data_IF_912461283027
#
_entry.id   IF_912461283027
#
_cell.length_a   1.000
_cell.length_b   1.000
_cell.length_c   1.000
_cell.angle_alpha   90.00
_cell.angle_beta   90.00
_cell.angle_gamma   90.00
#
_symmetry.space_group_name_H-M   'P 1'
#
loop_
_entity.id
_entity.type
_entity.pdbx_description
1 polymer ?
#
# COMPACT_ATOMS: atom_id res chain seq x y z
N UNK A 1 7.50 0.85 -1.40
CA UNK A 1 7.57 0.64 0.62
C UNK A 1 7.88 1.94 0.61
N UNK A 2 7.43 2.27 2.22
CA UNK A 2 8.03 3.63 3.07
C UNK A 2 8.34 3.50 4.00
N UNK A 3 9.77 3.54 4.65
CA UNK A 3 10.14 3.43 6.19
C UNK A 3 10.91 4.69 6.65
N UNK A 4 10.41 5.19 8.09
CA UNK A 4 10.75 6.01 8.78
C UNK A 4 11.66 5.55 9.91
N UNK A 5 12.00 6.74 10.70
CA UNK A 5 13.36 6.38 11.56
C UNK A 5 12.22 6.05 12.91
N UNK A 6 11.13 5.86 13.22
CA UNK A 6 10.58 5.08 14.15
C UNK A 6 10.14 3.39 13.80
N UNK A 7 10.27 2.66 12.96
CA UNK A 7 10.55 1.40 12.34
C UNK A 7 11.39 0.79 12.76
N UNK A 8 11.02 -0.99 13.26
CA UNK A 8 11.68 -1.43 13.84
C UNK A 8 12.79 -2.24 13.15
N UNK A 9 13.61 -2.61 12.67
CA UNK A 9 14.86 -2.76 11.78
C UNK A 9 14.87 -4.23 11.40
N UNK A 10 14.25 -4.87 12.27
CA UNK A 10 13.78 -6.42 12.12
C UNK A 10 12.45 -6.51 11.46
N UNK A 11 11.54 -5.70 11.46
CA UNK A 11 10.25 -5.75 10.51
C UNK A 11 10.54 -5.29 9.43
N UNK A 12 11.25 -4.18 9.09
CA UNK A 12 11.71 -4.04 7.88
C UNK A 12 12.30 -5.15 7.00
N UNK A 13 13.81 -5.42 7.91
CA UNK A 13 13.77 -6.73 6.86
C UNK A 13 13.05 -7.72 6.48
N UNK A 14 12.06 -8.07 7.69
CA UNK A 14 11.03 -9.32 7.23
C UNK A 14 10.16 -9.20 6.29
N UNK A 15 9.67 -7.68 6.15
CA UNK A 15 8.57 -7.27 5.49
C UNK A 15 9.49 -7.08 3.59
N UNK A 16 10.50 -7.10 3.73
CA UNK A 16 11.55 -7.13 2.14
C UNK A 16 11.93 -8.30 2.10
N UNK A 17 11.86 -9.07 2.91
CA UNK A 17 12.26 -10.46 2.63
C UNK A 17 11.06 -11.41 2.06
N UNK A 18 9.63 -10.80 3.01
CA UNK A 18 8.58 -11.63 2.21
C UNK A 18 7.56 -10.53 0.90
N UNK A 19 8.60 -9.74 0.45
CA UNK A 19 8.17 -9.17 -0.64
C UNK A 19 9.30 -9.90 -1.74
N UNK A 20 10.79 -10.07 -1.44
CA UNK A 20 11.67 -10.81 -2.08
C UNK A 20 11.33 -12.57 -2.19
N UNK A 21 10.86 -12.89 -1.45
CA UNK A 21 10.00 -14.46 -1.34
C UNK A 21 8.91 -14.91 -1.55
N UNK A 22 8.26 -13.74 -2.42
CA UNK A 22 7.27 -14.38 -3.56
C UNK A 22 7.14 -15.12 -4.09
N UNK A 23 6.37 -15.83 -4.43
CA UNK A 23 5.93 -16.99 -5.93
C UNK A 23 6.33 -16.20 -7.31
N UNK A 24 5.84 -15.03 -7.17
CA UNK A 24 6.33 -14.51 -8.17
C UNK A 24 6.79 -13.10 -7.76
N UNK A 25 8.75 -13.31 -8.01
CA UNK A 25 8.86 -12.20 -7.16
C UNK A 25 8.69 -10.74 -8.08
N UNK A 26 8.69 -9.36 -7.57
CA UNK A 26 8.49 -8.04 -8.32
C UNK A 26 9.63 -8.04 -9.02
N UNK A 27 9.54 -7.16 -10.30
CA UNK A 27 10.69 -6.63 -10.95
C UNK A 27 11.78 -5.56 -10.10
N UNK A 28 11.13 -4.74 -9.62
CA UNK A 28 11.55 -3.97 -8.81
C UNK A 28 10.77 -3.40 -7.43
N UNK A 29 11.96 -3.22 -6.74
CA UNK A 29 11.66 -2.82 -5.13
C UNK A 29 11.84 -1.54 -4.96
N UNK A 30 11.02 -0.11 -4.79
CA UNK A 30 10.95 1.07 -4.50
C UNK A 30 11.11 1.29 -3.06
N UNK A 31 11.98 1.43 -2.06
CA UNK A 31 12.31 1.80 -0.65
C UNK A 31 12.13 3.54 -0.73
N UNK A 32 11.57 4.28 -0.27
CA UNK A 32 11.89 5.53 0.17
C UNK A 32 11.81 5.34 1.84
N UNK A 33 12.78 6.08 2.03
CA UNK A 33 12.67 6.74 3.37
C UNK A 33 12.52 8.25 3.65
N UNK A 34 11.55 8.08 4.23
CA UNK A 34 11.00 9.49 4.47
C UNK A 34 11.60 10.20 5.73
N UNK A 35 12.47 10.62 5.70
CA UNK A 35 13.38 11.53 6.44
C UNK A 35 14.93 10.70 7.16
N UNK A 36 15.61 11.64 7.41
CA UNK A 36 16.74 10.65 7.77
C UNK A 36 16.48 9.62 9.00
N UNK A 37 17.08 8.04 9.01
CA UNK A 37 17.17 7.20 9.77
C UNK A 37 18.07 7.00 10.92
N UNK A 38 17.75 5.81 11.30
CA UNK A 38 18.75 5.02 12.65
C UNK A 38 19.67 4.62 11.64
N UNK A 39 21.17 4.28 12.42
CA UNK A 39 21.62 3.53 12.26
C UNK A 39 21.66 2.35 11.43
N UNK A 40 20.50 1.64 12.37
CA UNK A 40 20.32 0.69 12.56
C UNK A 40 19.28 0.24 11.44
N UNK A 41 18.63 0.79 10.70
CA UNK A 41 17.68 0.98 9.65
C UNK A 41 18.35 1.02 8.29
N UNK A 42 19.57 2.01 8.52
CA UNK A 42 20.41 2.21 7.55
C UNK A 42 21.46 1.35 7.45
N UNK A 43 21.94 0.11 8.31
CA UNK A 43 22.55 -1.03 8.08
C UNK A 43 21.42 -2.05 7.63
N UNK A 44 20.20 -2.28 7.28
CA UNK A 44 19.22 -3.08 6.50
C UNK A 44 19.28 -3.05 5.52
N UNK A 45 18.86 -1.73 4.93
CA UNK A 45 19.32 -1.14 3.89
C UNK A 45 20.26 -1.24 2.86
N UNK A 46 21.20 -1.08 3.33
CA UNK A 46 22.69 -0.69 3.05
C UNK A 46 22.81 -2.93 2.66
N UNK A 47 22.60 -3.87 3.62
CA UNK A 47 23.00 -4.73 3.59
C UNK A 47 21.81 -5.44 1.86
N UNK A 48 20.61 -5.13 1.64
CA UNK A 48 20.14 -5.13 0.18
C UNK A 48 20.86 -4.39 -0.91
N UNK A 49 20.84 -3.41 -0.62
CA UNK A 49 22.18 -2.77 -1.92
C UNK A 49 23.09 -3.15 -2.54
N UNK A 50 23.96 -3.87 -1.03
CA UNK A 50 24.84 -4.81 -1.00
C UNK A 50 24.60 -5.76 -2.26
N UNK A 51 23.86 -6.54 -1.70
CA UNK A 51 22.99 -7.71 -2.58
C UNK A 51 22.70 -7.91 -3.38
N UNK A 52 22.02 -6.65 -4.34
CA UNK A 52 21.94 -6.28 -5.51
C UNK A 52 22.96 -5.21 -5.74
N UNK A 53 24.04 -5.42 -5.75
CA UNK A 53 24.90 -4.23 -6.38
C UNK A 53 25.27 -3.66 -7.53
N UNK A 54 24.63 -4.68 -8.76
CA UNK A 54 24.33 -3.76 -10.19
C UNK A 54 23.49 -3.61 -10.44
N UNK A 55 22.25 -3.38 -9.58
CA UNK A 55 20.63 -3.13 -9.51
C UNK A 55 19.72 -2.73 -8.70
N UNK A 56 20.97 -1.96 -8.09
CA UNK A 56 20.84 -1.08 -6.45
C UNK A 56 20.88 0.56 -7.01
N UNK A 57 20.02 1.39 -6.63
CA UNK A 57 20.23 3.14 -7.22
C UNK A 57 19.63 3.42 -6.05
N UNK A 58 20.94 4.30 -5.34
CA UNK A 58 20.48 5.17 -4.39
C UNK A 58 20.18 6.45 -4.82
N UNK A 59 19.01 7.44 -4.68
CA UNK A 59 18.61 8.52 -4.94
C UNK A 59 18.24 9.46 -4.04
N UNK A 60 19.30 10.67 -3.69
CA UNK A 60 18.95 11.71 -2.86
C UNK A 60 18.18 12.71 -3.26
N UNK A 61 17.08 12.73 -2.87
CA UNK A 61 16.23 14.07 -3.27
C UNK A 61 16.83 15.38 -2.42
N UNK A 62 17.65 15.93 -2.93
CA UNK A 62 17.76 17.48 -2.46
C UNK A 62 16.50 18.53 -2.72
N UNK A 63 16.10 19.08 -1.41
CA UNK A 63 15.09 20.15 -1.62
C UNK A 63 15.16 20.63 -2.57
N UNK A 64 14.06 21.10 -3.61
CA UNK A 64 14.04 22.30 -5.04
C UNK A 64 14.01 23.73 -4.16
N UNK A 65 15.08 24.12 -3.97
CA UNK A 65 15.63 25.45 -3.44
C UNK A 65 15.18 26.33 -4.68
N UNK A 66 13.81 27.31 -4.79
CA UNK A 66 13.65 27.73 -5.73
C UNK A 66 14.51 28.68 -6.33
N UNK A 67 15.62 28.16 -7.59
CA UNK A 67 15.69 28.90 -8.29
C UNK A 67 15.63 28.98 -9.63
N UNK A 68 14.70 29.90 -10.41
CA UNK A 68 14.63 29.92 -12.17
C UNK A 68 15.68 30.10 -11.98
N UNK A 69 15.93 29.17 -13.52
CA UNK A 69 16.97 29.61 -14.35
C UNK A 69 16.72 29.20 -15.54
N UNK A 70 17.00 29.11 -16.50
CA UNK A 70 16.73 29.41 -17.85
C UNK A 70 17.49 28.16 -18.67
N UNK A 71 17.10 27.71 -19.23
CA UNK A 71 18.31 27.06 -20.01
C UNK A 71 17.85 25.51 -21.07
N UNK A 72 17.01 25.83 -22.05
CA UNK A 72 16.80 25.08 -23.63
C UNK A 72 17.79 23.61 -23.45
N UNK A 73 17.58 22.77 -23.49
CA UNK A 73 18.33 22.01 -24.70
C UNK A 73 17.31 20.49 -24.80
N UNK A 74 16.88 20.32 -25.95
CA UNK A 74 16.15 19.26 -26.99
C UNK A 74 17.25 18.45 -27.37
N UNK A 75 16.66 16.88 -27.09
CA UNK A 75 17.27 16.13 -28.00
C UNK A 75 17.54 14.46 -27.24
N UNK A 76 16.66 13.62 -26.53
CA UNK A 76 16.33 12.27 -27.78
C UNK A 76 15.19 11.59 -27.68
N UNK A 77 14.41 11.42 -28.16
CA UNK A 77 13.38 10.52 -28.46
C UNK A 77 14.64 9.14 -28.55
N UNK A 78 14.34 8.19 -27.28
CA UNK A 78 14.19 6.47 -27.97
C UNK A 78 13.15 5.85 -26.68
N UNK A 79 11.71 5.67 -27.64
CA UNK A 79 11.04 4.74 -26.88
C UNK A 79 11.50 3.48 -27.11
N UNK A 80 11.84 2.59 -25.80
CA UNK A 80 12.06 1.37 -25.75
C UNK A 80 10.72 0.50 -25.15
N UNK A 81 9.97 -0.57 -26.16
CA UNK A 81 9.43 -1.19 -26.24
C UNK A 81 9.63 -2.42 -25.48
N UNK A 82 8.60 -2.18 -24.35
CA UNK A 82 8.07 -3.69 -23.69
C UNK A 82 7.84 -4.61 -24.80
N UNK A 83 8.00 -5.74 -24.89
CA UNK A 83 7.85 -6.74 -25.62
C UNK A 83 7.79 -7.61 -24.84
N UNK A 84 5.79 -7.91 -25.14
CA UNK A 84 5.05 -8.94 -24.96
C UNK A 84 5.50 -10.49 -25.13
N UNK A 85 6.37 -10.65 -23.99
CA UNK A 85 6.87 -12.47 -23.85
C UNK A 85 5.54 -13.07 -24.25
N UNK A 86 5.54 -14.01 -25.22
CA UNK A 86 4.30 -15.17 -25.11
C UNK A 86 4.97 -16.04 -24.65
N UNK A 87 3.86 -16.73 -23.82
CA UNK A 87 4.16 -17.98 -22.91
C UNK A 87 3.66 -19.29 -23.72
N UNK A 88 4.64 -20.04 -24.08
CA UNK A 88 4.22 -21.31 -24.35
C UNK A 88 4.12 -22.77 -23.56
N UNK A 89 3.45 -22.91 -23.51
CA UNK A 89 3.12 -24.02 -22.71
C UNK A 89 3.74 -25.38 -22.70
N UNK A 90 4.86 -25.47 -21.67
CA UNK A 90 4.58 -26.65 -21.57
C UNK A 90 4.56 -27.31 -19.62
N UNK A 91 4.21 -28.76 -20.16
CA UNK A 91 3.26 -29.61 -18.91
C UNK A 91 4.75 -29.71 -17.84
N UNK A 92 4.42 -28.96 -16.46
CA UNK A 92 5.50 -29.79 -15.50
C UNK A 92 5.19 -30.99 -14.53
N UNK A 93 6.34 -32.11 -14.76
CA UNK A 93 6.60 -32.77 -13.48
C UNK A 93 8.19 -32.97 -13.49
N UNK A 94 8.25 -32.31 -11.78
CA UNK A 94 9.45 -32.50 -11.15
C UNK A 94 10.87 -32.61 -11.84
N UNK A 95 11.66 -31.22 -11.50
CA UNK A 95 12.69 -31.01 -11.83
C UNK A 95 13.17 -29.00 -11.46
N UNK A 96 11.88 -28.53 -10.71
CA UNK A 96 12.03 -26.80 -10.85
C UNK A 96 12.12 -26.31 -9.29
N UNK A 97 13.10 -27.26 -8.69
CA UNK A 97 13.95 -26.24 -6.90
C UNK A 97 15.30 -25.80 -7.33
N UNK A 98 15.89 -26.14 -8.57
CA UNK A 98 17.00 -25.17 -9.05
C UNK A 98 17.47 -24.49 -9.67
N UNK A 99 16.04 -23.96 -10.09
CA UNK A 99 16.39 -22.86 -11.84
C UNK A 99 15.83 -20.88 -11.11
N UNK A 100 15.32 -20.82 -10.21
CA UNK A 100 14.35 -19.74 -9.90
C UNK A 100 15.92 -18.52 -9.66
N UNK A 101 17.26 -18.84 -9.49
CA UNK A 101 17.85 -18.04 -8.72
C UNK A 101 18.05 -17.00 -9.98
N UNK A 102 17.88 -16.45 -10.79
CA UNK A 102 18.42 -15.73 -11.99
C UNK A 102 17.32 -14.20 -12.15
N UNK A 103 16.67 -14.12 -11.69
CA UNK A 103 15.29 -12.88 -11.51
C UNK A 103 15.99 -11.98 -11.37
N UNK A 104 16.38 -10.92 -11.75
CA UNK A 104 17.22 -10.03 -11.41
C UNK A 104 16.27 -8.73 -11.28
N UNK A 105 16.02 -8.89 -9.68
CA UNK A 105 15.52 -7.77 -8.76
C UNK A 105 15.82 -6.36 -8.68
N UNK A 106 15.61 -5.35 -9.59
CA UNK A 106 16.08 -3.97 -9.19
C UNK A 106 15.80 -3.44 -8.17
N UNK A 107 16.34 -3.02 -7.20
CA UNK A 107 16.28 -2.30 -5.47
C UNK A 107 16.81 -1.02 -5.85
N UNK A 108 15.46 0.00 -5.69
CA UNK A 108 15.87 1.28 -5.72
C UNK A 108 15.35 1.77 -4.19
N UNK A 109 16.50 2.85 -3.49
CA UNK A 109 16.43 3.58 -2.28
C UNK A 109 16.65 5.07 -2.42
N UNK A 110 15.29 5.53 -2.28
CA UNK A 110 15.13 6.98 -2.44
C UNK A 110 15.32 8.03 -0.92
N UNK A 111 16.05 8.82 -0.90
CA UNK A 111 16.01 9.20 0.45
C UNK A 111 15.48 10.84 0.34
N UNK A 112 14.99 11.05 1.48
CA UNK A 112 13.78 12.03 1.40
C UNK A 112 14.97 12.76 2.69
N UNK A 113 14.66 13.86 2.53
CA UNK A 113 15.79 15.22 3.31
C UNK A 113 15.17 15.36 4.72
N UNK A 114 13.77 15.26 4.89
CA UNK A 114 12.66 15.31 5.95
C UNK A 114 11.75 14.39 6.30
N UNK A 115 11.05 14.40 7.20
CA UNK A 115 9.89 13.32 7.23
C UNK A 115 9.04 14.23 6.44
N UNK A 116 8.49 14.00 5.54
CA UNK A 116 7.03 14.10 5.04
C UNK A 116 5.30 13.44 5.04
N UNK A 117 5.75 12.79 5.70
CA UNK A 117 5.00 11.81 6.11
C UNK A 117 4.37 10.40 4.73
N UNK A 118 3.69 9.73 5.31
CA UNK A 118 3.34 8.77 4.33
C UNK A 118 2.90 9.16 2.77
N UNK A 119 1.86 9.84 2.79
CA UNK A 119 1.61 10.24 1.53
C UNK A 119 2.41 10.86 0.78
N UNK A 120 3.44 11.59 0.81
CA UNK A 120 4.56 12.40 -0.09
C UNK A 120 4.86 11.32 0.19
N UNK A 121 5.74 10.75 0.82
CA UNK A 121 6.70 9.84 0.43
C UNK A 121 6.33 8.57 -0.37
N UNK A 122 4.65 7.95 -0.24
CA UNK A 122 4.21 6.88 -1.33
C UNK A 122 4.42 8.00 -2.72
N UNK A 123 3.84 9.23 -3.01
CA UNK A 123 3.86 10.00 -4.08
C UNK A 123 5.31 9.95 -4.59
N UNK A 124 6.49 10.26 -3.72
CA UNK A 124 7.79 10.36 -4.53
C UNK A 124 8.33 8.93 -4.76
N UNK A 125 7.99 7.56 -3.82
CA UNK A 125 8.25 5.91 -4.43
C UNK A 125 7.54 6.10 -5.71
N UNK A 126 6.17 6.50 -6.41
CA UNK A 126 5.91 6.40 -7.23
C UNK A 126 6.26 6.72 -8.83
N UNK A 127 7.06 8.14 -8.67
CA UNK A 127 7.98 8.78 -9.77
C UNK A 127 8.97 7.73 -9.84
N UNK A 128 9.60 7.19 -9.09
CA UNK A 128 10.44 6.46 -9.37
C UNK A 128 9.91 4.45 -10.19
N UNK A 129 9.04 4.23 -9.64
CA UNK A 129 8.69 3.10 -9.84
C UNK A 129 8.40 2.67 -11.85
N UNK A 130 9.06 1.91 -12.68
CA UNK A 130 8.99 2.00 -14.01
C UNK A 130 7.73 1.34 -14.46
N UNK A 131 7.26 0.31 -13.60
CA UNK A 131 6.04 -0.36 -14.02
C UNK A 131 4.85 -0.28 -13.76
N UNK A 132 3.45 -0.58 -14.96
CA UNK A 132 2.15 -0.09 -14.34
C UNK A 132 1.72 -0.70 -13.18
N UNK A 133 1.44 -1.95 -12.94
CA UNK A 133 1.65 -2.78 -11.92
C UNK A 133 2.37 -2.25 -10.54
N UNK A 134 1.00 -1.15 -9.46
CA UNK A 134 2.45 -1.01 -8.09
C UNK A 134 1.81 -2.37 -7.27
N UNK A 135 2.25 -2.90 -6.45
CA UNK A 135 2.20 -3.49 -5.16
C UNK A 135 2.64 -2.61 -3.78
N UNK A 136 1.92 -2.14 -3.30
CA UNK A 136 1.92 -1.37 -2.34
C UNK A 136 2.28 -2.28 -1.05
N UNK A 137 2.75 -2.33 -0.18
CA UNK A 137 2.80 -2.76 1.31
C UNK A 137 4.06 -1.38 2.16
N UNK A 138 3.57 -2.06 3.35
CA UNK A 138 4.28 -1.07 4.97
C UNK A 138 5.11 -2.03 5.15
N UNK A 139 6.56 -1.01 6.05
CA UNK A 139 7.29 -1.73 5.89
C UNK A 139 7.32 -2.69 7.53
N UNK A 140 6.16 -2.76 8.82
CA UNK A 140 5.91 -3.38 9.63
C UNK A 140 5.38 -4.77 9.46
N UNK A 141 4.66 -4.91 7.98
CA UNK A 141 3.54 -6.02 7.65
C UNK A 141 4.35 -7.15 7.20
N UNK A 142 3.82 -8.20 6.76
CA UNK A 142 4.26 -9.74 5.42
C UNK A 142 3.27 -10.00 4.94
N UNK A 143 4.01 -9.67 3.62
CA UNK A 143 3.69 -10.06 2.60
C UNK A 143 3.09 -12.18 2.49
N UNK A 144 1.77 -12.32 2.25
CA UNK A 144 1.43 -13.57 2.00
C UNK A 144 2.37 -14.55 0.64
N UNK A 145 2.78 -15.12 1.35
CA UNK A 145 3.92 -15.68 -0.22
C UNK A 145 3.57 -15.42 -1.57
N UNK A 146 2.13 -16.38 -1.82
CA UNK A 146 1.71 -15.78 -2.73
C UNK A 146 0.70 -14.97 -3.43
N UNK A 147 0.61 -13.93 -3.10
CA UNK A 147 0.01 -12.55 -2.94
C UNK A 147 0.08 -12.35 -4.12
N UNK A 148 1.24 -12.07 -4.95
CA UNK A 148 1.68 -11.14 -6.34
C UNK A 148 1.04 -11.97 -7.36
N UNK A 149 1.53 -13.73 -7.13
CA UNK A 149 0.83 -14.68 -8.03
C UNK A 149 -0.92 -14.18 -8.00
N UNK A 150 -1.29 -14.66 -7.06
CA UNK A 150 -2.89 -13.95 -6.80
C UNK A 150 -4.03 -13.35 -7.58
N UNK A 151 -2.96 -11.99 -7.23
CA UNK A 151 -3.07 -10.85 -7.74
C UNK A 151 -2.74 -10.64 -9.33
N UNK A 152 -1.51 -10.96 -9.93
CA UNK A 152 -1.57 -11.36 -11.56
C UNK A 152 -2.71 -12.17 -12.18
N UNK A 153 -3.00 -13.42 -11.51
CA UNK A 153 -2.99 -14.19 -12.07
C UNK A 153 -5.10 -13.37 -12.04
N UNK A 154 -5.47 -13.19 -11.35
CA UNK A 154 -7.03 -12.17 -11.02
C UNK A 154 -7.06 -11.36 -12.32
N UNK A 155 -5.76 -10.25 -12.29
CA UNK A 155 -5.65 -9.13 -13.34
C UNK A 155 -5.40 -9.39 -14.67
N UNK A 156 -4.79 -10.69 -15.17
CA UNK A 156 -4.71 -11.42 -16.50
C UNK A 156 -6.61 -11.43 -16.97
N UNK A 157 -7.32 -12.07 -16.04
CA UNK A 157 -8.80 -12.18 -16.17
C UNK A 157 -10.00 -11.04 -16.48
N UNK A 158 -9.14 -10.15 -15.39
CA UNK A 158 -9.77 -8.87 -15.37
C UNK A 158 -9.07 -7.56 -15.94
N UNK A 159 -9.16 -7.22 -17.00
CA UNK A 159 -8.59 -6.06 -17.31
C UNK A 159 -8.77 -4.82 -17.21
N UNK A 160 -9.99 -4.94 -17.06
CA UNK A 160 -10.96 -3.72 -16.49
C UNK A 160 -10.27 -2.89 -15.23
N UNK A 161 -9.92 -4.16 -14.52
CA UNK A 161 -9.93 -3.66 -13.06
C UNK A 161 -8.37 -2.70 -13.07
N UNK A 162 -8.41 -1.38 -12.53
CA UNK A 162 -7.52 -0.51 -11.97
C UNK A 162 -7.07 -0.72 -10.43
N UNK A 163 -7.64 -1.43 -9.84
CA UNK A 163 -6.99 -1.41 -8.14
C UNK A 163 -7.73 -2.80 -7.96
N UNK A 164 -6.88 -3.83 -7.17
CA UNK A 164 -6.75 -4.94 -6.87
C UNK A 164 -6.28 -5.28 -5.55
N UNK A 165 -7.38 -5.26 -4.25
CA UNK A 165 -6.72 -5.77 -2.59
C UNK A 165 -7.22 -7.21 -2.37
N UNK A 166 -7.27 -7.22 -0.95
CA UNK A 166 -7.80 -8.21 -0.42
C UNK A 166 -8.05 -7.99 0.87
N UNK A 167 -8.15 -9.64 1.67
CA UNK A 167 -7.91 -9.73 3.04
C UNK A 167 -7.14 -9.87 4.24
N UNK A 168 -6.87 -8.84 4.51
CA UNK A 168 -6.24 -8.73 6.00
C UNK A 168 -6.09 -9.58 6.87
N UNK A 169 -4.75 -10.47 6.84
CA UNK A 169 -5.28 -10.97 8.51
C UNK A 169 -4.23 -10.15 9.46
N UNK A 170 -5.11 -9.88 10.79
CA UNK A 170 -4.05 -8.91 11.46
C UNK A 170 -3.39 -9.98 12.52
N UNK A 171 -2.94 -9.56 13.36
CA UNK A 171 -1.72 -10.80 13.89
C UNK A 171 -1.07 -9.25 15.38
N UNK A 172 -0.56 -9.82 16.12
CA UNK A 172 -0.19 -9.12 17.72
C UNK A 172 1.25 -10.08 18.26
N UNK A 173 2.59 -9.20 17.92
CA UNK A 173 3.75 -9.56 18.26
C UNK A 173 4.32 -9.37 17.16
N UNK A 174 5.39 -10.02 17.41
CA UNK A 174 7.00 -10.00 17.09
C UNK A 174 7.43 -10.77 15.85
N UNK A 175 6.16 -11.70 15.32
CA UNK A 175 6.86 -12.59 13.65
C UNK A 175 7.27 -11.71 13.29
N UNK A 176 8.38 -12.41 12.57
CA UNK A 176 9.22 -12.48 11.81
C UNK A 176 8.79 -12.56 10.42
N UNK A 177 8.08 -13.79 9.73
CA UNK A 177 7.37 -14.74 9.10
C UNK A 177 6.44 -14.68 8.49
N UNK A 178 6.00 -15.14 7.81
CA UNK A 178 4.20 -15.29 7.81
C UNK A 178 4.03 -16.47 8.17
N UNK A 179 4.29 -17.87 8.26
CA UNK A 179 3.94 -18.94 8.92
C UNK A 179 4.06 -18.54 10.43
N UNK A 180 5.09 -17.88 10.93
CA UNK A 180 4.68 -17.46 12.85
C UNK A 180 3.55 -16.61 12.89
N UNK A 181 3.32 -15.60 11.63
CA UNK A 181 2.29 -14.37 11.78
C UNK A 181 1.06 -15.35 11.26
N UNK A 182 0.80 -16.33 11.02
CA UNK A 182 -0.51 -16.89 11.10
C UNK A 182 -1.08 -17.46 12.25
N UNK A 183 -0.09 -18.10 12.90
CA UNK A 183 -0.49 -18.63 14.06
C UNK A 183 -0.80 -17.39 15.05
N UNK A 184 -0.11 -16.21 14.66
CA UNK A 184 -0.71 -15.63 16.02
C UNK A 184 -1.59 -14.93 15.15
N UNK A 185 -2.66 -14.66 14.32
CA UNK A 185 -3.80 -14.09 13.69
C UNK A 185 -4.78 -13.76 14.51
N UNK A 186 -5.12 -12.86 15.27
CA UNK A 186 -6.51 -12.47 16.09
C UNK A 186 -7.72 -12.42 15.62
N UNK A 187 -7.29 -11.51 14.07
CA UNK A 187 -8.80 -11.53 13.53
C UNK A 187 -8.51 -11.21 12.12
N UNK A 188 -9.71 -11.19 11.09
CA UNK A 188 -9.61 -10.69 9.86
C UNK A 188 -10.23 -9.33 9.43
N UNK A 189 -9.99 -8.83 8.80
CA UNK A 189 -10.52 -7.57 7.98
C UNK A 189 -10.41 -7.98 6.42
N UNK A 190 -11.48 -8.42 6.38
CA UNK A 190 -12.46 -8.23 4.84
C UNK A 190 -12.88 -7.12 4.19
N UNK A 191 -12.96 -7.45 3.23
CA UNK A 191 -13.41 -5.64 2.27
C UNK A 191 -14.88 -6.70 0.94
N UNK A 192 -15.52 -5.89 0.74
CA UNK A 192 -16.44 -6.43 -0.60
C UNK A 192 -15.77 -6.40 -2.24
N UNK A 193 -15.93 -7.49 -2.23
CA UNK A 193 -15.22 -8.04 -3.79
C UNK A 193 -15.54 -7.44 -5.11
N UNK A 194 -16.79 -7.30 -5.36
CA UNK A 194 -17.03 -6.66 -6.29
C UNK A 194 -17.11 -5.14 -6.65
N UNK A 195 -16.85 -4.98 -7.72
CA UNK A 195 -17.17 -3.54 -7.76
C UNK A 195 -18.54 -2.72 -7.50
N UNK A 196 -19.52 -3.20 -7.71
CA UNK A 196 -21.16 -3.02 -7.12
C UNK A 196 -20.77 -2.70 -6.09
N UNK A 197 -20.43 -3.88 -4.90
CA UNK A 197 -20.92 -3.74 -3.38
C UNK A 197 -19.27 -2.53 -3.17
N UNK A 198 -18.56 -2.29 -3.68
CA UNK A 198 -17.15 -1.64 -3.11
C UNK A 198 -17.57 0.07 -3.42
N UNK A 199 -18.78 0.15 -4.85
CA UNK A 199 -19.50 1.44 -4.99
C UNK A 199 -20.55 2.02 -3.85
N UNK A 200 -21.05 0.55 -3.13
CA UNK A 200 -21.80 1.02 -2.25
C UNK A 200 -21.03 1.26 -0.82
N UNK A 201 -20.22 0.26 -0.45
CA UNK A 201 -19.51 0.27 0.51
C UNK A 201 -18.36 1.89 0.48
N UNK A 202 -17.83 2.26 -0.34
CA UNK A 202 -17.25 3.35 -0.15
C UNK A 202 -17.96 4.73 0.41
N UNK A 203 -18.97 4.48 0.04
CA UNK A 203 -19.70 5.93 0.68
C UNK A 203 -20.03 6.01 2.33
N UNK A 204 -19.58 4.60 2.46
CA UNK A 204 -19.82 4.51 4.00
C UNK A 204 -18.05 4.39 4.62
N UNK A 205 -17.41 3.21 4.56
CA UNK A 205 -16.15 2.95 4.89
C UNK A 205 -14.96 2.62 3.58
N UNK A 206 -13.96 2.68 3.95
CA UNK A 206 -12.48 2.31 2.98
C UNK A 206 -12.95 0.91 2.76
N UNK A 207 -12.92 0.91 1.25
CA UNK A 207 -13.36 -0.44 0.40
C UNK A 207 -12.01 -1.27 0.49
N UNK A 208 -11.25 -0.60 0.29
CA UNK A 208 -9.68 -0.95 -0.11
C UNK A 208 -8.72 -0.73 0.84
N UNK A 209 -8.19 -2.71 1.27
CA UNK A 209 -7.43 -2.64 1.70
C UNK A 209 -5.69 -2.32 1.63
N UNK A 210 -4.94 -1.05 2.04
CA UNK A 210 -4.04 -0.24 1.82
C UNK A 210 -2.82 -0.97 1.53
N UNK A 211 -2.47 -1.16 2.57
CA UNK A 211 -1.14 -2.34 3.07
C UNK A 211 -1.02 -3.43 1.81
N UNK A 212 -1.83 -3.84 1.12
CA UNK A 212 -2.33 -5.07 0.15
C UNK A 212 -2.40 -4.99 -0.83
N UNK A 213 -2.35 -3.76 -1.33
CA UNK A 213 -3.32 -3.19 -2.69
C UNK A 213 -2.21 -2.92 -4.02
N UNK A 214 -3.10 -3.72 -4.64
CA UNK A 214 -1.93 -3.85 -5.70
C UNK A 214 -2.61 -2.96 -7.13
N UNK A 215 -2.02 -1.94 -7.54
CA UNK A 215 -2.76 -0.27 -8.47
C UNK A 215 -2.27 -0.26 -9.96
N UNK A 216 -2.41 0.70 -11.13
CA UNK A 216 -2.01 0.82 -11.77
C UNK A 216 -1.85 2.57 -11.28
N UNK A 217 -0.58 2.60 -11.84
CA UNK A 217 0.15 3.46 -11.48
C UNK A 217 -0.29 5.20 -12.44
N UNK A 218 -0.76 4.58 -13.46
CA UNK A 218 -1.55 5.57 -14.58
C UNK A 218 -2.69 6.57 -13.86
N UNK A 219 -3.67 5.18 -13.22
CA UNK A 219 -4.98 5.52 -12.49
C UNK A 219 -4.67 6.39 -11.13
N UNK A 220 -3.83 6.19 -10.47
CA UNK A 220 -3.22 7.05 -9.20
C UNK A 220 -2.82 8.44 -9.61
N UNK A 221 -1.88 8.26 -10.63
CA UNK A 221 -1.40 9.59 -11.59
C UNK A 221 -2.43 10.55 -11.61
N UNK A 222 -3.47 9.56 -12.34
CA UNK A 222 -4.56 10.60 -13.09
C UNK A 222 -5.72 11.24 -12.08
N UNK A 223 -5.60 10.50 -10.31
CA UNK A 223 -6.53 10.88 -9.59
C UNK A 223 -5.54 12.02 -8.76
N UNK A 224 -4.41 11.89 -9.08
CA UNK A 224 -3.40 13.32 -8.11
C UNK A 224 -2.72 12.69 -7.46
N UNK A 225 -2.42 11.37 -7.47
CA UNK A 225 -1.44 10.96 -6.36
C UNK A 225 -2.40 10.77 -4.86
N UNK A 226 -1.40 10.70 -3.66
CA UNK A 226 -1.89 10.91 -2.82
C UNK A 226 -2.04 12.34 -1.98
N UNK A 227 -3.11 12.64 -1.54
CA UNK A 227 -3.06 14.06 -1.29
C UNK A 227 -3.18 14.33 0.39
N UNK A 228 -2.94 15.74 0.85
CA UNK A 228 -2.95 15.66 2.51
C UNK A 228 -4.48 15.88 3.01
N UNK A 229 -4.78 14.81 3.77
CA UNK A 229 -5.85 14.14 4.10
C UNK A 229 -5.89 13.03 5.34
N UNK A 230 -5.42 13.75 6.39
CA UNK A 230 -4.64 13.37 8.09
C UNK A 230 -5.75 12.12 8.38
N UNK A 231 -5.34 10.93 8.17
CA UNK A 231 -6.02 9.39 8.55
C UNK A 231 -6.94 9.21 7.82
N UNK A 232 -6.83 9.74 6.27
CA UNK A 232 -7.79 9.37 5.20
C UNK A 232 -7.30 9.35 3.66
N UNK A 233 -5.81 9.48 3.51
CA UNK A 233 -4.97 9.77 2.64
C UNK A 233 -5.48 8.72 1.52
N UNK A 234 -5.41 7.32 1.69
CA UNK A 234 -6.12 6.16 1.63
C UNK A 234 -7.24 6.46 0.85
N UNK A 235 -8.41 6.41 1.40
CA UNK A 235 -9.37 6.30 1.60
C UNK A 235 -9.67 7.75 0.21
N UNK A 236 -9.15 8.61 0.34
CA UNK A 236 -9.63 10.07 -0.14
C UNK A 236 -8.97 9.71 -1.78
N UNK A 237 -7.82 9.26 -1.91
CA UNK A 237 -7.42 8.24 -3.43
C UNK A 237 -8.07 7.32 -3.69
N UNK A 238 -8.64 6.55 -3.40
CA UNK A 238 -9.84 5.59 -3.66
C UNK A 238 -11.16 6.82 -3.82
N UNK A 239 -11.75 7.27 -3.49
CA UNK A 239 -12.96 8.13 -3.50
C UNK A 239 -12.25 8.72 -4.77
N UNK A 240 -11.71 9.66 -5.20
CA UNK A 240 -10.65 10.30 -6.44
C UNK A 240 -11.07 9.62 -7.63
N UNK A 241 -10.21 8.06 -7.04
CA UNK A 241 -10.03 7.07 -8.50
C UNK A 241 -11.56 6.78 -8.40
N UNK A 242 -12.63 6.52 -7.73
CA UNK A 242 -13.58 6.26 -8.19
C UNK A 242 -14.40 7.16 -9.08
N UNK A 243 -14.50 8.34 -8.66
CA UNK A 243 -15.11 9.19 -9.45
C UNK A 243 -14.35 9.12 -10.66
N UNK A 244 -13.27 9.20 -10.93
CA UNK A 244 -12.40 9.10 -12.29
C UNK A 244 -12.79 7.63 -12.85
N UNK A 245 -14.52 7.18 -12.41
CA UNK A 245 -14.70 5.74 -13.99
C UNK A 245 -13.49 4.94 -13.22
N UNK A 246 -12.89 4.63 -11.72
CA UNK A 246 -11.83 3.37 -12.10
C UNK A 246 -12.57 2.11 -11.42
N UNK A 247 -12.05 1.08 -11.78
CA UNK A 247 -12.49 -0.14 -11.68
C UNK A 247 -11.67 -0.92 -10.35
N UNK A 248 -12.53 -1.15 -9.51
CA UNK A 248 -11.79 -1.85 -8.06
C UNK A 248 -12.78 -3.09 -8.04
N UNK A 249 -11.67 -4.10 -6.94
CA UNK A 249 -11.58 -5.64 -6.81
C UNK A 249 -11.45 -6.43 -5.91
N UNK A 250 -11.70 -6.88 -4.85
CA UNK A 250 -10.69 -7.45 -4.18
C UNK A 250 -11.23 -9.13 -4.08
N UNK A 251 -9.69 -9.79 -3.63
CA UNK A 251 -10.06 -10.85 -3.77
C UNK A 251 -10.51 -11.44 -2.12
N UNK A 252 -10.69 -12.47 -1.92
CA UNK A 252 -11.45 -13.17 -0.67
C UNK A 252 -9.85 -13.38 0.36
N UNK A 253 -8.69 -14.07 -0.32
CA UNK A 253 -7.73 -14.49 -0.19
C UNK A 253 -7.11 -13.68 1.03
N UNK A 254 -6.23 -13.67 1.98
CA UNK A 254 -5.50 -13.55 2.94
C UNK A 254 -4.48 -13.35 2.01
N UNK A 255 -3.90 -12.21 1.80
CA UNK A 255 -2.80 -11.62 0.76
C UNK A 255 -2.03 -10.53 1.82
N UNK A 256 -1.97 -10.57 2.97
CA UNK A 256 -1.16 -10.14 3.71
C UNK A 256 -0.95 -10.30 5.66
N UNK A 257 -0.68 -10.53 6.36
CA UNK A 257 -0.26 -10.42 7.61
C UNK A 257 -0.32 -8.68 8.54
N UNK A 258 -0.79 -8.64 8.43
CA UNK A 258 -0.92 -7.06 9.05
C UNK A 258 -0.93 -7.01 10.46
N UNK A 259 0.55 -6.26 11.17
CA UNK A 259 1.07 -5.98 12.43
C UNK A 259 0.16 -5.10 13.00
N UNK A 260 -0.74 -5.46 14.12
CA UNK A 260 -1.60 -4.52 14.80
C UNK A 260 -0.83 -3.91 16.39
N UNK A 261 0.10 -3.94 16.76
CA UNK A 261 0.96 -3.56 17.72
C UNK A 261 0.58 -2.10 17.89
N UNK A 262 -0.64 -2.07 19.06
CA UNK A 262 -0.67 -0.46 19.69
C UNK A 262 -1.75 0.42 18.37
N UNK A 263 -2.50 -0.13 17.34
CA UNK A 263 -3.00 0.74 16.13
C UNK A 263 -4.30 1.45 16.77
N UNK A 264 -5.06 1.32 17.67
CA UNK A 264 -6.01 1.07 17.84
C UNK A 264 -6.11 2.79 18.99
N UNK A 265 -5.15 3.19 19.16
CA UNK A 265 -5.12 4.34 19.94
C UNK A 265 -4.87 5.50 19.17
N UNK A 266 -4.55 5.50 18.06
CA UNK A 266 -4.60 6.84 17.09
C UNK A 266 -5.70 6.86 16.21
N UNK A 267 -7.29 6.64 16.35
CA UNK A 267 -8.13 6.66 15.44
C UNK A 267 -9.22 7.28 16.82
N UNK A 268 -8.59 8.35 17.58
CA UNK A 268 -9.72 8.62 18.67
C UNK A 268 -9.11 10.16 18.93
N UNK A 269 -10.58 11.05 19.53
CA UNK A 269 -10.49 12.41 19.72
C UNK A 269 -11.04 13.05 19.40
N UNK A 270 -10.91 14.61 20.06
CA UNK A 270 -11.48 15.50 19.05
C UNK A 270 -10.56 15.97 17.78
N UNK A 271 -9.49 15.90 17.51
CA UNK A 271 -8.69 15.80 16.52
C UNK A 271 -9.34 14.98 15.34
N UNK A 272 -9.27 13.69 15.32
CA UNK A 272 -9.29 12.78 14.98
C UNK A 272 -11.17 13.01 14.44
N UNK A 273 -11.81 13.40 15.37
CA UNK A 273 -13.41 13.69 15.03
C UNK A 273 -13.56 14.92 13.73
N UNK A 274 -12.57 15.60 14.03
CA UNK A 274 -12.51 17.50 12.89
C UNK A 274 -12.19 16.31 11.86
N UNK A 275 -11.05 15.64 11.72
CA UNK A 275 -11.08 15.06 10.18
C UNK A 275 -12.02 14.15 9.77
N UNK A 276 -12.57 13.85 10.73
CA UNK A 276 -13.91 12.91 10.24
C UNK A 276 -15.07 13.25 9.51
N UNK A 277 -15.19 14.76 9.82
CA UNK A 277 -16.16 16.01 9.82
C UNK A 277 -15.46 16.19 8.03
N UNK A 278 -14.25 16.59 8.39
CA UNK A 278 -13.91 17.31 7.15
C UNK A 278 -13.65 16.44 5.61
N UNK A 279 -13.52 15.28 6.10
CA UNK A 279 -13.20 14.15 4.98
C UNK A 279 -14.48 14.23 4.41
N UNK A 280 -16.11 13.96 5.52
CA UNK A 280 -17.43 13.38 5.17
C UNK A 280 -17.96 14.91 4.43
N UNK A 281 -17.13 15.55 4.79
CA UNK A 281 -17.43 16.95 4.15
C UNK A 281 -17.30 17.48 2.90
N UNK A 282 -15.85 16.58 1.96
CA UNK A 282 -15.22 16.63 1.09
C UNK A 282 -16.07 15.94 -0.09
N UNK A 283 -16.37 14.36 0.72
CA UNK A 283 -17.12 13.67 0.09
C UNK A 283 -18.35 13.87 -0.24
N UNK A 284 -19.51 15.13 0.49
CA UNK A 284 -20.23 15.45 -0.04
C UNK A 284 -20.78 16.26 -0.89
N UNK A 285 -19.56 17.59 -0.41
CA UNK A 285 -19.20 18.23 -1.82
C UNK A 285 -18.85 17.83 -3.44
N UNK A 286 -17.99 17.15 -3.16
CA UNK A 286 -17.67 16.32 -4.25
C UNK A 286 -18.59 15.57 -4.92
N UNK A 287 -19.55 15.32 -4.58
CA UNK A 287 -20.94 14.45 -4.81
C UNK A 287 -20.99 12.84 -5.04
N UNK A 288 -19.99 12.31 -4.25
CA UNK A 288 -19.75 11.33 -3.57
C UNK A 288 -21.19 10.46 -2.54
N UNK A 289 -21.22 10.96 -1.95
CA UNK A 289 -22.30 11.19 -0.75
C UNK A 289 -23.74 11.87 -1.06
N UNK A 290 -24.95 11.58 -0.84
CA UNK A 290 -25.64 12.61 -0.72
C UNK A 290 -25.94 12.77 1.11
N UNK A 291 -26.53 14.02 0.98
CA UNK A 291 -26.97 14.94 2.48
C UNK A 291 -27.13 13.22 3.36
N UNK A 292 -28.03 12.52 2.87
CA UNK A 292 -29.19 12.30 3.63
C UNK A 292 -28.21 10.52 4.16
N UNK A 293 -26.65 10.45 3.75
CA UNK A 293 -25.89 9.50 3.63
C UNK A 293 -24.45 10.19 5.02
N UNK A 294 -24.41 11.58 4.50
CA UNK A 294 -23.58 12.29 4.79
C UNK A 294 -23.85 12.92 6.50
N UNK A 295 -25.01 12.99 7.11
CA UNK A 295 -25.04 13.64 8.57
C UNK A 295 -25.26 12.45 9.45
N UNK A 296 -25.95 11.21 8.89
CA UNK A 296 -26.12 10.31 10.41
C UNK A 296 -24.89 9.69 10.30
N UNK A 297 -24.26 9.01 9.02
CA UNK A 297 -22.86 7.95 8.57
C UNK A 297 -21.84 9.06 9.96
N UNK A 298 -21.61 10.55 9.39
CA UNK A 298 -20.57 11.63 10.38
C UNK A 298 -21.22 11.54 11.72
N UNK A 299 -21.99 11.85 11.99
CA UNK A 299 -22.75 11.68 13.60
C UNK A 299 -21.91 10.31 14.17
N UNK A 300 -22.56 9.09 13.97
CA UNK A 300 -22.32 7.98 14.28
C UNK A 300 -20.71 7.92 14.41
N UNK A 301 -19.83 8.44 13.34
CA UNK A 301 -18.23 8.08 13.69
C UNK A 301 -17.86 9.24 15.04
N UNK A 302 -18.31 10.48 14.53
CA UNK A 302 -17.79 11.47 15.31
C UNK A 302 -18.28 10.78 17.09
N UNK A 303 -19.12 10.17 17.51
CA UNK A 303 -19.79 9.72 18.47
C UNK A 303 -18.36 8.89 18.91
N UNK A 304 -18.12 7.78 18.27
CA UNK A 304 -17.25 6.70 18.01
C UNK A 304 -15.72 7.16 18.32
N UNK A 305 -15.66 8.11 17.58
CA UNK A 305 -14.26 8.50 18.21
C UNK A 305 -14.33 9.54 18.91
N UNK A 306 -15.35 10.24 20.13
CA UNK A 306 -15.19 10.75 21.09
C UNK A 306 -15.23 9.62 22.13
N UNK A 307 -15.56 8.36 22.15
CA UNK A 307 -15.67 7.39 23.16
C UNK A 307 -14.43 7.17 24.12
N UNK A 308 -14.40 6.82 25.35
CA UNK A 308 -12.98 6.15 25.80
C UNK A 308 -12.49 5.04 24.84
N UNK A 309 -11.38 4.53 24.83
CA UNK A 309 -10.38 3.79 24.47
C UNK A 309 -10.86 2.57 24.58
N UNK A 310 -11.27 2.19 25.91
CA UNK A 310 -11.93 0.59 26.01
C UNK A 310 -13.17 0.18 25.25
N UNK A 311 -14.26 0.99 25.39
CA UNK A 311 -15.42 0.88 24.29
C UNK A 311 -15.18 0.93 23.46
N UNK A 312 -14.48 1.77 22.50
CA UNK A 312 -14.23 2.24 21.32
C UNK A 312 -13.71 0.52 20.93
N UNK A 313 -12.12 0.30 21.77
CA UNK A 313 -11.87 -1.37 21.37
C UNK A 313 -13.05 -2.15 21.63
N UNK A 314 -13.90 -2.44 22.30
CA UNK A 314 -14.60 -3.21 22.30
C UNK A 314 -15.86 -3.06 21.33
N UNK A 315 -15.97 -1.76 20.29
CA UNK A 315 -16.78 -2.23 19.70
C UNK A 315 -16.53 -2.48 18.35
N UNK A 316 -15.37 -2.07 18.04
CA UNK A 316 -14.45 -2.08 16.91
C UNK A 316 -13.97 -3.94 16.73
N UNK A 317 -13.68 -4.61 17.88
CA UNK A 317 -14.08 -5.89 18.01
C UNK A 317 -15.06 -6.84 17.77
N UNK A 318 -16.28 -6.65 18.29
CA UNK A 318 -17.57 -7.37 18.03
C UNK A 318 -17.93 -6.73 17.01
N UNK A 319 -17.81 -5.95 16.31
CA UNK A 319 -18.59 -5.85 14.84
C UNK A 319 -17.70 -5.60 13.86
N UNK A 320 -16.72 -5.11 13.81
CA UNK A 320 -16.03 -4.83 12.37
C UNK A 320 -14.49 -5.87 12.30
N UNK A 321 -14.36 -7.32 13.07
CA UNK A 321 -13.62 -7.89 12.71
C UNK A 321 -14.48 -9.28 13.06
N UNK A 322 -14.48 -10.54 11.79
CA UNK A 322 -14.49 -11.52 11.72
C UNK A 322 -13.47 -12.50 12.99
N UNK A 323 -13.65 -12.73 14.26
CA UNK A 323 -12.99 -13.45 14.97
C UNK A 323 -13.14 -14.97 14.53
N UNK A 324 -11.58 -15.94 14.49
CA UNK A 324 -11.73 -17.06 14.41
C UNK A 324 -12.76 -17.79 15.24
#
# INVERSE_FOLDING_TARGET
MSVYQKENPEYLRAAVESVLGQTVPPEEVVLVCDGPLTEALDGVIAEYVRQFPENSEEIMNLRESGLQGNGLSENDQQGDTCQQGKIQGKNPQESQRQENSNQKVIFHVIRLTENGGLGKALNEGLKHCSCEWIARMDTDDLSAPDRCEKQLKFLEKHLEVDALSGTIAEFQGDALDGKTAETAVISYKTVPETQKEIAAYIKQRNPINHPCVMFRKSRVESAGGYQPCPYFEDYDLWVRMYKNHAVFANLPDTLLYMRINGMHQRRGGIRYAKCVIDFRMKMYRDRVITFGEFLPMTVVRVLVSLMPNSLRRFLYEKKLRKQQ
#
